data_IF_846362857143
#
_entry.id   IF_846362857143
#
_cell.length_a   1.000
_cell.length_b   1.000
_cell.length_c   1.000
_cell.angle_alpha   90.00
_cell.angle_beta   90.00
_cell.angle_gamma   90.00
#
_symmetry.space_group_name_H-M   'P 1'
#
loop_
_entity.id
_entity.type
_entity.pdbx_description
1 polymer ?
#
# COMPACT_ATOMS: atom_id res chain seq x y z
N UNK A 1 10.24 4.91 -3.67
CA UNK A 1 9.81 3.53 -3.10
C UNK A 1 9.39 2.65 -4.50
N UNK A 2 8.35 2.97 -4.94
CA UNK A 2 8.73 2.31 -6.60
C UNK A 2 9.84 2.08 -7.25
N UNK A 3 10.60 2.98 -7.28
CA UNK A 3 12.37 3.21 -8.43
C UNK A 3 13.05 2.49 -7.52
N UNK A 4 12.53 1.77 -6.13
CA UNK A 4 13.93 0.68 -5.76
C UNK A 4 13.41 -0.86 -6.07
N UNK A 5 11.83 -0.78 -6.35
CA UNK A 5 12.05 -2.13 -6.96
C UNK A 5 12.71 -2.81 -7.82
N UNK A 6 12.41 -4.33 -7.63
CA UNK A 6 13.53 -5.73 -8.96
C UNK A 6 13.02 -4.74 -10.13
N UNK A 7 14.09 -4.30 -11.05
CA UNK A 7 13.73 -3.75 -12.04
C UNK A 7 13.20 -4.19 -13.28
N UNK A 8 13.01 -5.36 -13.26
CA UNK A 8 12.29 -6.12 -14.24
C UNK A 8 10.11 -6.23 -13.75
N UNK A 9 10.57 -5.98 -12.57
CA UNK A 9 9.15 -6.21 -12.05
C UNK A 9 8.01 -4.52 -12.61
N UNK A 10 6.66 -5.48 -12.70
CA UNK A 10 5.99 -4.21 -13.44
C UNK A 10 5.92 -3.15 -12.40
N UNK A 11 6.04 -3.11 -11.04
CA UNK A 11 5.68 -2.26 -10.56
C UNK A 11 7.12 -0.97 -10.04
N UNK A 12 8.16 -1.52 -11.00
CA UNK A 12 9.27 -0.41 -11.52
C UNK A 12 8.87 0.78 -12.47
N UNK A 13 8.41 0.48 -12.58
CA UNK A 13 7.91 0.66 -14.38
C UNK A 13 7.10 2.60 -13.86
N UNK A 14 7.87 3.34 -15.27
CA UNK A 14 6.86 4.52 -15.06
C UNK A 14 5.23 4.24 -15.81
N UNK A 15 3.84 4.42 -15.13
CA UNK A 15 3.19 4.07 -16.13
C UNK A 15 2.22 5.29 -16.23
N UNK A 16 2.49 6.51 -16.10
CA UNK A 16 1.69 7.62 -16.53
C UNK A 16 2.06 8.02 -17.87
N UNK A 17 3.18 7.93 -18.08
CA UNK A 17 3.49 8.27 -19.25
C UNK A 17 4.12 9.76 -19.87
N UNK A 18 4.50 10.20 -20.64
CA UNK A 18 5.12 11.74 -21.12
C UNK A 18 4.77 11.58 -22.73
N UNK A 19 5.41 12.51 -23.26
CA UNK A 19 5.48 13.39 -24.18
C UNK A 19 6.52 11.92 -24.99
N UNK A 20 7.81 12.23 -24.18
CA UNK A 20 8.60 11.28 -24.76
C UNK A 20 8.44 10.10 -24.94
N UNK A 21 8.01 9.09 -24.36
CA UNK A 21 7.82 8.17 -23.98
C UNK A 21 6.36 7.55 -25.14
N UNK A 22 5.40 8.33 -25.39
CA UNK A 22 4.17 8.01 -26.02
C UNK A 22 4.39 8.48 -27.82
N UNK A 23 5.36 9.40 -27.37
CA UNK A 23 5.53 10.22 -28.72
C UNK A 23 6.78 10.68 -29.48
N UNK A 24 7.54 11.05 -29.09
CA UNK A 24 8.80 11.17 -29.33
C UNK A 24 9.92 9.69 -29.39
N UNK A 25 10.00 8.90 -28.48
CA UNK A 25 11.51 8.10 -28.39
C UNK A 25 10.45 6.86 -29.21
N UNK A 26 9.46 6.37 -29.41
CA UNK A 26 8.44 4.88 -30.34
C UNK A 26 8.86 5.64 -31.50
N UNK A 27 8.83 6.28 -32.48
CA UNK A 27 9.43 6.35 -33.72
C UNK A 27 10.69 6.15 -33.84
N UNK A 28 11.93 6.87 -33.10
CA UNK A 28 12.94 6.64 -32.81
C UNK A 28 13.33 4.86 -32.95
N UNK A 29 12.76 4.43 -32.24
CA UNK A 29 12.84 2.52 -32.38
C UNK A 29 12.25 1.85 -33.25
N UNK A 30 11.70 2.43 -34.07
CA UNK A 30 10.93 2.40 -35.35
C UNK A 30 9.26 1.08 -34.94
N UNK A 31 8.99 2.27 -33.36
CA UNK A 31 7.68 1.62 -33.58
C UNK A 31 6.56 2.47 -33.65
N UNK A 32 5.30 2.42 -34.11
CA UNK A 32 4.42 2.44 -34.54
C UNK A 32 3.17 3.12 -33.47
N UNK A 33 2.92 4.06 -32.75
CA UNK A 33 2.09 4.12 -31.31
C UNK A 33 0.35 3.85 -31.90
N UNK A 34 0.13 4.42 -32.87
CA UNK A 34 -1.23 3.92 -33.38
C UNK A 34 -1.48 2.44 -33.37
N UNK A 35 -0.73 1.75 -34.31
CA UNK A 35 -0.42 0.21 -33.99
C UNK A 35 -0.62 -0.59 -33.18
N UNK A 36 0.42 -0.23 -31.87
CA UNK A 36 -0.10 -0.18 -30.56
C UNK A 36 -0.80 -0.28 -29.89
N UNK A 37 -1.17 0.90 -30.00
CA UNK A 37 -2.85 0.94 -29.28
C UNK A 37 -3.90 0.04 -30.23
N UNK A 38 -3.68 -0.03 -31.37
CA UNK A 38 -4.57 -1.15 -31.98
C UNK A 38 -4.14 -2.45 -31.37
N UNK A 39 -2.63 -2.57 -31.83
CA UNK A 39 -2.82 -4.07 -31.19
C UNK A 39 -3.24 -4.49 -29.70
N UNK A 40 -2.81 -3.41 -28.47
CA UNK A 40 -3.21 -3.41 -27.35
C UNK A 40 -4.93 -3.43 -27.18
N UNK A 41 -5.65 -2.43 -28.10
CA UNK A 41 -7.15 -2.67 -27.70
C UNK A 41 -7.42 -4.00 -28.51
N UNK A 42 -7.09 -4.39 -29.29
CA UNK A 42 -7.89 -6.29 -30.09
C UNK A 42 -6.93 -7.22 -28.74
N UNK A 43 -6.23 -7.11 -28.54
CA UNK A 43 -5.73 -7.95 -27.33
C UNK A 43 -6.33 -8.03 -26.08
N UNK A 44 -6.77 -6.95 -25.41
CA UNK A 44 -6.71 -6.51 -24.49
C UNK A 44 -8.28 -6.40 -23.85
N UNK A 45 -9.30 -5.80 -25.04
CA UNK A 45 -10.50 -5.13 -24.92
C UNK A 45 -11.28 -5.50 -25.01
N UNK A 46 -11.91 -7.30 -24.80
CA UNK A 46 -12.59 -8.16 -24.85
C UNK A 46 -13.81 -8.15 -24.08
N UNK A 47 -15.20 -9.02 -24.17
CA UNK A 47 -16.27 -8.64 -23.71
C UNK A 47 -15.94 -9.36 -22.20
N UNK A 48 -15.71 -10.77 -22.26
CA UNK A 48 -14.94 -11.32 -21.26
C UNK A 48 -14.65 -10.39 -19.84
N UNK A 49 -13.45 -9.39 -20.38
CA UNK A 49 -12.48 -8.58 -18.94
C UNK A 49 -13.81 -7.81 -18.64
N UNK A 50 -14.54 -7.05 -19.75
CA UNK A 50 -15.25 -5.78 -19.47
C UNK A 50 -16.77 -5.92 -17.92
N UNK A 51 -16.92 -5.35 -17.64
CA UNK A 51 -17.79 -4.83 -16.66
C UNK A 51 -18.28 -3.55 -16.60
N UNK A 52 -19.75 -3.30 -16.80
CA UNK A 52 -20.74 -2.45 -17.04
C UNK A 52 -21.70 -2.49 -15.50
N UNK A 53 -21.80 -1.01 -15.15
CA UNK A 53 -22.48 -0.35 -14.07
C UNK A 53 -23.22 0.85 -14.72
N UNK A 54 -24.65 0.43 -14.79
CA UNK A 54 -25.66 1.51 -14.81
C UNK A 54 -26.17 2.30 -13.80
N UNK A 55 -26.12 3.51 -13.45
CA UNK A 55 -26.93 4.06 -12.08
C UNK A 55 -27.88 5.25 -12.76
N UNK A 56 -29.36 4.96 -12.54
CA UNK A 56 -30.13 5.73 -13.22
C UNK A 56 -31.30 5.51 -12.02
N UNK A 57 -32.71 6.58 -12.81
CA UNK A 57 -33.64 6.84 -12.11
C UNK A 57 -34.73 5.62 -12.85
N UNK A 58 -34.50 5.24 -13.61
CA UNK A 58 -35.16 4.63 -14.93
C UNK A 58 -35.06 3.34 -13.95
N UNK A 59 -36.44 2.60 -14.45
CA UNK A 59 -36.60 1.26 -14.44
C UNK A 59 -35.79 0.33 -14.50
N UNK A 60 -35.50 -0.55 -13.76
CA UNK A 60 -34.13 -1.67 -13.94
C UNK A 60 -34.37 -2.10 -15.40
N UNK A 61 -35.63 -2.95 -15.91
CA UNK A 61 -35.80 -3.66 -17.41
C UNK A 61 -35.46 -2.22 -18.40
N UNK A 62 -35.82 -0.98 -18.51
CA UNK A 62 -35.30 0.03 -19.19
C UNK A 62 -33.94 -0.04 -18.97
N UNK A 63 -33.32 0.34 -17.87
CA UNK A 63 -31.80 -0.03 -18.11
C UNK A 63 -30.94 -1.04 -18.47
N UNK A 64 -31.71 -2.44 -18.51
CA UNK A 64 -31.15 -3.73 -19.34
C UNK A 64 -31.12 -3.97 -20.60
N UNK A 65 -32.51 -2.95 -21.06
CA UNK A 65 -32.55 -2.83 -22.87
C UNK A 65 -31.80 -1.38 -23.43
N UNK A 66 -31.13 -0.70 -22.50
CA UNK A 66 -30.19 0.14 -23.11
C UNK A 66 -29.44 0.10 -22.94
N UNK A 67 -28.75 -1.22 -21.87
CA UNK A 67 -27.39 -1.82 -21.77
C UNK A 67 -27.19 -2.69 -23.18
N UNK A 68 -28.39 -3.12 -23.11
CA UNK A 68 -28.12 -3.96 -24.36
C UNK A 68 -27.79 -3.97 -25.34
N UNK A 69 -28.85 -2.54 -26.20
CA UNK A 69 -29.08 -2.13 -27.08
C UNK A 69 -27.80 -1.60 -27.23
N UNK A 70 -26.80 -0.98 -25.89
CA UNK A 70 -25.65 -0.13 -26.63
C UNK A 70 -24.46 -1.34 -26.73
N UNK A 71 -24.77 -2.32 -25.71
CA UNK A 71 -23.23 -3.35 -25.88
C UNK A 71 -23.12 -4.34 -26.09
N UNK A 72 -24.77 -4.90 -26.31
CA UNK A 72 -25.24 -6.18 -26.38
C UNK A 72 -23.83 -6.08 -27.83
N UNK A 73 -23.78 -5.83 -28.98
CA UNK A 73 -23.34 -5.75 -30.27
C UNK A 73 -22.04 -5.99 -29.91
N UNK A 74 -21.26 -5.89 -28.65
CA UNK A 74 -19.65 -6.19 -28.94
C UNK A 74 -19.16 -7.16 -28.77
N UNK A 75 -18.78 -7.87 -30.07
CA UNK A 75 -18.10 -8.87 -30.36
C UNK A 75 -17.40 -9.53 -29.65
N UNK A 76 -18.00 -10.65 -29.14
CA UNK A 76 -16.37 -11.80 -28.52
C UNK A 76 -15.55 -11.98 -29.65
N UNK A 77 -14.83 -10.80 -30.12
CA UNK A 77 -13.95 -11.19 -31.61
C UNK A 77 -13.67 -12.94 -31.47
N UNK A 78 -14.06 -13.79 -32.02
CA UNK A 78 -13.00 -15.11 -31.89
C UNK A 78 -12.92 -15.96 -30.99
N UNK A 79 -13.50 -15.98 -29.77
CA UNK A 79 -13.26 -16.67 -28.75
C UNK A 79 -12.15 -16.06 -27.40
N UNK A 80 -12.49 -15.65 -26.20
CA UNK A 80 -11.66 -15.43 -25.29
C UNK A 80 -10.72 -13.82 -25.30
N UNK A 81 -10.03 -13.39 -24.16
CA UNK A 81 -8.89 -12.46 -24.83
C UNK A 81 -7.74 -13.24 -25.25
N UNK A 82 -7.46 -12.36 -26.46
CA UNK A 82 -6.54 -13.18 -27.06
C UNK A 82 -4.96 -12.81 -26.06
N UNK A 83 -4.88 -12.23 -25.16
CA UNK A 83 -3.83 -12.10 -24.30
C UNK A 83 -4.43 -12.58 -22.95
N UNK A 84 -3.32 -13.47 -22.53
CA UNK A 84 -3.52 -13.75 -21.05
C UNK A 84 -3.64 -12.77 -19.99
N UNK A 85 -4.27 -12.89 -18.74
CA UNK A 85 -4.48 -12.11 -17.52
C UNK A 85 -3.11 -12.51 -16.92
N UNK A 86 -2.99 -11.61 -16.91
CA UNK A 86 -1.28 -11.32 -16.24
C UNK A 86 -1.43 -11.49 -14.93
N UNK A 87 -1.05 -11.69 -14.03
CA UNK A 87 -0.38 -11.28 -12.36
C UNK A 87 1.12 -10.87 -12.20
N UNK A 88 1.01 -9.78 -11.62
CA UNK A 88 2.25 -8.95 -11.11
C UNK A 88 3.29 -9.79 -10.07
N UNK A 89 2.75 -10.78 -9.61
CA UNK A 89 3.96 -11.74 -8.33
C UNK A 89 5.11 -11.50 -8.97
N UNK A 90 5.18 -12.49 -10.34
CA UNK A 90 6.83 -12.44 -10.65
C UNK A 90 7.08 -11.70 -11.68
N UNK A 91 8.11 -10.99 -11.66
CA UNK A 91 9.28 -11.37 -10.77
C UNK A 91 8.86 -9.96 -9.49
N UNK A 92 8.96 -10.53 -8.35
CA UNK A 92 8.65 -10.02 -6.87
C UNK A 92 9.49 -8.46 -7.00
N UNK A 93 8.59 -7.36 -6.54
CA UNK A 93 8.80 -6.44 -6.56
C UNK A 93 10.00 -6.10 -5.69
N UNK A 94 9.70 -6.85 -4.27
CA UNK A 94 10.60 -6.57 -3.23
C UNK A 94 11.04 -7.99 -2.52
N UNK A 95 12.69 -8.10 -3.19
CA UNK A 95 13.22 -9.31 -2.98
C UNK A 95 13.68 -9.21 -1.96
N UNK A 96 14.50 -9.59 -1.05
CA UNK A 96 15.80 -9.65 -0.18
C UNK A 96 16.67 -8.87 -0.23
N UNK A 97 17.52 -8.78 -1.44
CA UNK A 97 18.18 -7.79 -1.80
C UNK A 97 17.91 -6.47 -2.20
N UNK A 98 16.76 -5.64 -2.42
CA UNK A 98 16.13 -4.86 -2.57
C UNK A 98 15.36 -4.04 -0.99
N UNK A 99 15.21 -5.39 0.06
CA UNK A 99 15.09 -4.40 0.86
C UNK A 99 15.70 -4.32 2.05
N UNK A 100 15.52 -4.07 3.18
CA UNK A 100 16.51 -3.39 4.23
C UNK A 100 17.27 -1.85 3.90
N UNK A 101 16.82 -0.94 3.16
CA UNK A 101 17.23 0.02 2.21
C UNK A 101 17.11 1.54 3.61
N UNK A 102 17.96 2.09 3.85
CA UNK A 102 17.93 3.32 3.82
C UNK A 102 17.75 4.72 2.29
N UNK A 103 16.94 5.33 2.30
CA UNK A 103 16.46 6.13 1.38
C UNK A 103 16.44 7.46 1.83
N UNK A 104 17.35 8.46 1.22
CA UNK A 104 17.69 9.67 1.31
C UNK A 104 16.57 10.70 0.09
N UNK A 105 15.57 11.48 0.58
CA UNK A 105 15.08 12.12 -0.53
C UNK A 105 14.91 13.92 -0.59
N UNK A 106 15.65 14.06 -1.76
CA UNK A 106 15.08 15.59 -1.64
C UNK A 106 13.49 16.16 -1.58
N UNK A 107 12.86 16.08 -1.23
CA UNK A 107 11.43 16.68 -1.34
C UNK A 107 10.70 17.84 -1.41
N UNK A 108 9.59 18.29 -2.37
CA UNK A 108 9.27 19.14 -2.94
C UNK A 108 8.55 19.98 -1.46
N UNK A 109 8.23 19.43 -0.79
CA UNK A 109 7.45 20.02 0.72
C UNK A 109 7.95 20.33 1.87
N UNK A 110 8.29 21.10 2.32
CA UNK A 110 9.23 22.07 3.80
C UNK A 110 8.84 20.71 4.93
N UNK A 111 8.10 20.38 4.73
CA UNK A 111 7.57 18.47 6.47
C UNK A 111 8.04 17.57 6.14
N UNK A 112 9.63 17.71 6.92
CA UNK A 112 10.44 16.11 6.85
C UNK A 112 9.38 15.19 7.21
N UNK A 113 9.41 14.40 6.57
CA UNK A 113 8.87 12.43 6.78
C UNK A 113 10.06 11.41 6.54
N UNK A 114 9.45 10.57 7.71
CA UNK A 114 9.94 9.34 7.58
C UNK A 114 9.21 7.95 7.28
N UNK A 115 8.97 7.61 5.90
CA UNK A 115 8.46 6.97 5.61
C UNK A 115 8.95 5.31 5.72
N UNK A 116 8.05 4.13 6.29
CA UNK A 116 8.55 2.77 6.78
C UNK A 116 7.60 2.22 5.39
N UNK A 117 8.03 1.55 4.56
CA UNK A 117 7.45 0.90 3.53
C UNK A 117 7.71 -0.88 3.99
N UNK A 118 6.75 -1.79 5.04
CA UNK A 118 6.83 -3.03 4.40
C UNK A 118 6.25 -3.89 3.69
N UNK A 119 6.86 -4.93 2.69
CA UNK A 119 6.63 -5.82 1.55
C UNK A 119 5.58 -7.00 1.98
N UNK A 120 4.47 -7.24 2.24
CA UNK A 120 3.71 -8.00 2.59
C UNK A 120 2.95 -9.31 1.17
N UNK A 121 2.25 -9.95 1.47
CA UNK A 121 1.68 -10.54 0.54
C UNK A 121 0.41 -10.13 -0.22
N UNK A 122 0.45 -10.41 -1.41
CA UNK A 122 -1.33 -9.92 -2.15
C UNK A 122 -2.40 -10.62 -0.90
N UNK A 123 -3.13 -9.63 -0.21
CA UNK A 123 -4.33 -10.06 0.54
C UNK A 123 -5.25 -9.52 -0.40
N UNK A 124 -5.21 -9.33 -1.36
CA UNK A 124 -6.69 -9.04 -2.46
C UNK A 124 -7.98 -10.40 -2.54
N UNK A 125 -7.58 -11.35 -1.71
CA UNK A 125 -8.54 -12.56 -1.78
C UNK A 125 -9.01 -12.64 -0.26
N UNK A 126 -8.50 -11.99 0.94
CA UNK A 126 -8.67 -11.90 1.73
C UNK A 126 -9.84 -10.99 2.69
N UNK A 127 -10.16 -10.67 1.24
CA UNK A 127 -11.01 -9.33 1.39
C UNK A 127 -12.35 -9.51 2.66
N UNK A 128 -12.76 -11.19 3.06
CA UNK A 128 -13.76 -10.87 3.88
C UNK A 128 -13.36 -11.21 5.55
N UNK A 129 -12.04 -10.74 5.25
CA UNK A 129 -11.27 -11.12 6.48
C UNK A 129 -10.32 -9.48 6.90
N UNK A 130 -10.04 -8.84 5.69
CA UNK A 130 -9.78 -7.97 6.17
C UNK A 130 -8.53 -7.67 7.03
N UNK A 131 -7.46 -8.51 7.01
CA UNK A 131 -6.24 -8.59 8.10
C UNK A 131 -5.64 -7.35 7.87
N UNK A 132 -5.52 -6.57 6.94
CA UNK A 132 -4.49 -5.27 6.91
C UNK A 132 -5.19 -4.23 7.79
N UNK A 133 -6.92 -4.49 7.16
CA UNK A 133 -7.07 -3.45 8.36
C UNK A 133 -7.00 -3.16 9.72
N UNK A 134 -6.80 -4.22 10.25
CA UNK A 134 -6.76 -4.55 11.74
C UNK A 134 -5.05 -4.13 11.93
N UNK A 135 -4.14 -4.33 10.97
CA UNK A 135 -2.86 -3.57 11.02
C UNK A 135 -2.63 -1.88 10.94
N UNK A 136 -3.11 -1.58 10.08
CA UNK A 136 -3.61 -0.09 10.30
C UNK A 136 -4.16 0.46 11.15
N UNK A 137 -5.06 -0.02 11.86
CA UNK A 137 -6.03 -0.08 12.98
C UNK A 137 -4.76 0.86 14.16
N UNK A 138 -4.55 -1.00 14.19
CA UNK A 138 -3.44 -0.65 15.41
C UNK A 138 -2.10 0.32 15.60
N UNK A 139 -1.84 0.40 13.92
CA UNK A 139 -0.42 1.44 14.11
C UNK A 139 -1.00 2.83 14.05
N UNK A 140 -1.98 2.96 13.36
CA UNK A 140 -2.84 4.57 13.24
C UNK A 140 -3.29 5.04 14.46
N UNK A 141 -3.68 4.10 15.81
CA UNK A 141 -4.34 4.53 17.00
C UNK A 141 -4.13 5.72 17.38
N UNK A 142 -4.85 6.23 18.02
CA UNK A 142 -4.26 7.71 19.06
C UNK A 142 -5.24 7.47 19.93
N UNK A 143 -5.42 7.10 20.66
CA UNK A 143 -5.63 6.77 22.17
C UNK A 143 -4.43 7.11 23.17
N UNK A 144 -4.85 6.66 24.14
CA UNK A 144 -4.04 6.71 25.17
C UNK A 144 -2.91 5.64 25.04
N UNK A 145 -1.54 5.65 25.68
CA UNK A 145 -0.55 5.09 25.15
C UNK A 145 -0.37 4.22 24.01
N UNK A 146 -1.17 5.10 22.84
CA UNK A 146 -0.96 4.79 21.24
C UNK A 146 0.78 5.05 21.02
N UNK A 147 1.08 4.56 19.90
CA UNK A 147 2.48 4.68 19.08
C UNK A 147 2.46 5.98 18.30
N UNK A 148 1.62 7.15 17.88
CA UNK A 148 1.21 7.68 17.93
C UNK A 148 1.70 8.85 18.91
N UNK A 149 0.75 8.92 19.93
CA UNK A 149 1.35 9.85 21.34
C UNK A 149 2.42 9.94 22.05
N UNK A 150 2.52 8.57 21.85
CA UNK A 150 4.25 8.08 22.49
C UNK A 150 5.52 9.39 21.77
N UNK A 151 5.38 9.60 20.01
CA UNK A 151 5.69 9.99 19.19
C UNK A 151 5.57 11.48 19.11
N UNK A 152 4.31 11.57 19.27
CA UNK A 152 3.85 13.42 19.76
C UNK A 152 4.66 13.51 20.82
N UNK A 153 3.88 13.50 21.98
CA UNK A 153 3.15 14.09 22.94
C UNK A 153 4.35 13.63 24.37
N UNK A 154 5.11 12.50 24.26
CA UNK A 154 5.71 12.32 25.11
C UNK A 154 7.23 12.18 24.71
N UNK A 155 7.89 12.02 23.18
CA UNK A 155 8.81 12.60 23.45
C UNK A 155 9.08 13.55 21.85
N UNK A 156 8.33 14.58 21.21
CA UNK A 156 8.26 15.27 20.70
C UNK A 156 8.48 15.28 19.72
N UNK A 157 8.78 14.22 18.92
CA UNK A 157 9.61 13.77 17.80
C UNK A 157 8.35 13.29 16.53
N UNK A 158 7.55 13.30 16.55
CA UNK A 158 6.37 13.72 14.94
C UNK A 158 5.45 15.08 15.83
N UNK A 159 4.94 15.57 14.18
CA UNK A 159 3.78 16.46 14.62
C UNK A 159 2.34 15.70 14.23
N UNK A 160 2.48 14.13 13.31
CA UNK A 160 1.08 13.53 12.97
C UNK A 160 1.87 12.22 12.42
N UNK A 161 1.10 11.29 12.44
CA UNK A 161 1.14 9.94 11.50
C UNK A 161 0.15 9.31 10.75
N UNK A 162 0.36 9.14 9.38
CA UNK A 162 0.03 8.40 8.42
C UNK A 162 0.01 7.18 8.29
N UNK A 163 -0.85 5.96 8.54
CA UNK A 163 -1.12 4.57 7.76
C UNK A 163 -1.67 4.58 6.70
N UNK A 164 -1.02 3.50 5.87
CA UNK A 164 -1.80 3.38 4.51
C UNK A 164 -1.27 2.10 3.83
N UNK A 165 -2.61 1.39 2.84
CA UNK A 165 -1.55 0.54 2.31
C UNK A 165 -1.98 0.35 0.57
N UNK A 166 -1.24 -0.12 -0.24
CA UNK A 166 -1.65 -0.21 -1.60
C UNK A 166 -1.68 -2.20 -1.78
N UNK A 167 -2.89 -2.23 -2.59
CA UNK A 167 -2.97 -4.03 -2.47
C UNK A 167 -3.34 -4.02 -3.76
N UNK A 168 -2.72 -4.89 -4.46
CA UNK A 168 -2.22 -5.13 -6.17
C UNK A 168 -1.83 -6.86 -6.19
N UNK A 169 -1.91 -7.60 -7.50
CA UNK A 169 -1.46 -8.53 -7.72
C UNK A 169 -0.17 -8.76 -7.62
N UNK A 170 0.65 -7.90 -7.34
CA UNK A 170 2.32 -8.07 -7.27
C UNK A 170 2.78 -7.73 -5.44
N UNK A 171 1.51 -7.77 -4.95
CA UNK A 171 1.08 -7.91 -3.13
C UNK A 171 0.76 -6.82 -2.81
N UNK A 172 0.93 -6.86 -1.17
CA UNK A 172 0.39 -5.19 -0.53
C UNK A 172 1.85 -4.64 0.27
N UNK A 173 1.49 -3.52 0.10
CA UNK A 173 2.48 -2.75 0.57
C UNK A 173 2.07 -1.60 1.70
N UNK A 174 2.38 -1.98 2.98
CA UNK A 174 2.20 -1.44 3.88
C UNK A 174 2.80 0.01 4.60
N UNK A 175 2.40 1.27 4.78
CA UNK A 175 3.06 2.32 4.63
C UNK A 175 3.09 2.92 5.97
N UNK A 176 3.96 3.15 6.75
CA UNK A 176 3.91 3.80 8.27
C UNK A 176 4.48 5.16 7.99
N UNK A 177 3.95 6.70 7.97
CA UNK A 177 4.68 7.99 7.56
C UNK A 177 4.71 8.28 9.20
N UNK A 178 5.90 9.00 9.47
CA UNK A 178 5.70 9.88 10.33
C UNK A 178 6.12 11.19 9.99
N UNK A 179 5.28 12.35 10.27
CA UNK A 179 5.59 13.80 9.76
C UNK A 179 6.70 14.42 11.10
N UNK A 180 7.93 14.26 10.87
CA UNK A 180 8.69 14.86 11.95
C UNK A 180 8.51 16.43 12.29
N UNK A 181 8.81 16.51 13.79
CA UNK A 181 9.25 17.59 14.17
C UNK A 181 11.12 18.02 14.01
N UNK A 182 11.69 18.88 13.85
CA UNK A 182 13.35 19.42 14.34
C UNK A 182 13.54 17.94 15.04
N UNK A 183 13.54 17.88 15.93
CA UNK A 183 14.14 16.38 16.58
C UNK A 183 14.19 15.28 16.65
N UNK A 184 12.59 14.86 15.52
CA UNK A 184 12.42 13.49 15.33
C UNK A 184 13.55 13.36 13.80
N UNK A 185 13.61 14.28 12.95
CA UNK A 185 14.47 14.85 11.71
C UNK A 185 16.02 14.17 12.20
N UNK A 186 16.23 14.99 13.44
CA UNK A 186 17.50 14.87 14.03
C UNK A 186 18.06 13.51 14.48
N UNK A 187 17.03 12.86 14.90
CA UNK A 187 16.73 11.57 15.73
C UNK A 187 15.53 10.88 15.06
N UNK A 188 16.00 9.91 13.97
CA UNK A 188 14.76 8.87 13.05
C UNK A 188 15.21 8.39 13.08
N UNK A 189 16.78 7.63 14.01
CA UNK A 189 16.87 6.33 14.79
C UNK A 189 15.87 6.15 15.95
N UNK A 190 15.86 7.16 16.68
CA UNK A 190 14.34 6.99 17.77
C UNK A 190 13.33 6.38 17.55
N UNK A 191 12.58 7.65 15.93
CA UNK A 191 11.44 7.00 15.59
C UNK A 191 11.85 5.65 15.34
N UNK A 192 12.52 4.89 14.50
CA UNK A 192 12.57 3.55 14.49
C UNK A 192 12.49 2.60 15.67
N UNK A 193 13.35 2.94 16.93
CA UNK A 193 13.31 2.10 17.93
C UNK A 193 12.13 2.06 18.72
N UNK A 194 11.18 3.45 18.83
CA UNK A 194 9.94 3.31 19.46
C UNK A 194 8.62 2.67 18.46
N UNK A 195 8.95 2.66 17.34
CA UNK A 195 8.09 1.71 16.48
C UNK A 195 8.34 0.62 16.80
N UNK A 196 9.75 0.03 16.80
CA UNK A 196 10.11 -1.36 16.78
C UNK A 196 9.47 -2.22 18.12
N UNK A 197 10.31 -1.07 19.14
CA UNK A 197 9.58 -1.31 20.56
C UNK A 197 8.21 -1.35 20.80
N UNK A 198 7.16 -1.15 20.21
CA UNK A 198 5.64 -0.86 20.12
C UNK A 198 5.42 -2.17 18.94
N UNK A 199 5.71 -2.48 18.41
CA UNK A 199 5.61 -3.69 17.41
C UNK A 199 6.00 -5.01 18.45
N UNK A 200 6.98 -4.83 18.55
CA UNK A 200 7.20 -6.20 19.69
C UNK A 200 6.59 -6.16 20.79
N UNK A 201 6.01 -4.84 21.26
CA UNK A 201 4.49 -5.19 22.42
C UNK A 201 3.30 -5.72 22.02
N UNK A 202 2.86 -5.31 20.65
CA UNK A 202 1.97 -5.54 20.08
C UNK A 202 1.99 -7.77 19.54
N UNK A 203 3.16 -7.99 18.82
CA UNK A 203 3.54 -9.23 19.35
C UNK A 203 3.44 -9.89 20.13
N UNK A 204 3.95 -9.53 21.36
CA UNK A 204 3.81 -10.06 22.71
C UNK A 204 2.68 -10.39 23.37
N UNK A 205 2.07 -9.06 23.14
CA UNK A 205 0.26 -9.54 23.69
C UNK A 205 -0.62 -10.25 22.68
N UNK A 206 -0.02 -10.42 21.21
CA UNK A 206 -1.01 -11.22 20.28
C UNK A 206 -1.83 -10.74 19.76
N UNK A 207 -2.39 -11.17 18.70
CA UNK A 207 -3.89 -10.85 18.29
C UNK A 207 -4.78 -10.23 18.99
N UNK A 208 -5.97 -9.59 19.42
CA UNK A 208 -7.06 -8.82 20.36
C UNK A 208 -8.26 -9.66 19.68
N UNK A 209 -8.95 -10.50 19.90
CA UNK A 209 -9.98 -10.72 18.57
C UNK A 209 -11.26 -9.91 19.26
N UNK A 210 -11.44 -9.16 20.45
CA UNK A 210 -12.49 -8.78 20.91
C UNK A 210 -11.71 -7.17 20.05
N UNK A 211 -11.15 -6.89 19.68
CA UNK A 211 -10.48 -5.44 19.48
C UNK A 211 -11.05 -5.40 17.65
N UNK A 212 -10.62 -7.05 17.17
CA UNK A 212 -10.75 -7.39 15.89
C UNK A 212 -12.48 -7.37 15.49
N UNK A 213 -13.51 -7.98 16.37
CA UNK A 213 -14.75 -7.71 16.83
C UNK A 213 -15.35 -6.68 16.46
N UNK A 214 -14.98 -5.80 17.26
CA UNK A 214 -15.42 -4.19 17.69
C UNK A 214 -15.33 -3.97 16.14
N UNK A 215 -13.84 -3.95 15.37
CA UNK A 215 -13.30 -3.14 14.14
C UNK A 215 -15.09 -3.62 12.94
N UNK A 216 -14.66 -5.24 12.93
CA UNK A 216 -16.30 -5.36 12.43
C UNK A 216 -17.79 -4.78 12.71
N UNK A 217 -17.28 -4.74 13.83
CA UNK A 217 -18.68 -3.92 14.12
C UNK A 217 -19.48 -2.29 13.88
N UNK A 218 -18.21 -1.42 14.08
CA UNK A 218 -17.93 -0.44 13.42
C UNK A 218 -17.81 -0.64 11.68
N UNK A 219 -17.47 -1.53 11.28
CA UNK A 219 -17.26 -0.96 10.06
C UNK A 219 -18.83 -1.68 9.54
N UNK A 220 -19.49 -2.34 10.27
CA UNK A 220 -20.78 -2.93 9.93
C UNK A 220 -21.78 -1.59 10.27
N UNK A 221 -21.77 -1.21 11.72
CA UNK A 221 -22.82 0.32 12.16
C UNK A 221 -22.06 1.72 10.48
N UNK A 222 -20.92 1.94 9.74
CA UNK A 222 -20.52 2.67 9.19
C UNK A 222 -21.21 2.17 7.89
N UNK A 223 -21.24 1.25 7.49
CA UNK A 223 -21.72 0.53 6.38
C UNK A 223 -23.37 0.75 6.73
N UNK A 224 -24.10 0.61 7.65
CA UNK A 224 -25.77 0.56 7.86
C UNK A 224 -25.90 1.85 7.55
N UNK A 225 -25.17 2.91 7.83
CA UNK A 225 -25.87 4.49 7.85
C UNK A 225 -24.76 5.45 7.05
N UNK A 226 -24.29 4.32 6.27
CA UNK A 226 -23.44 5.07 4.68
C UNK A 226 -24.58 5.97 4.07
N UNK A 227 -23.91 7.45 3.78
CA UNK A 227 -24.90 7.91 2.72
C UNK A 227 -24.26 7.58 1.46
N UNK A 228 -25.61 7.67 0.54
CA UNK A 228 -24.83 7.40 -0.67
C UNK A 228 -24.45 7.80 -1.74
N UNK A 229 -23.61 7.03 -2.47
CA UNK A 229 -22.26 7.42 -3.21
C UNK A 229 -23.03 8.60 -4.73
N UNK A 230 -22.55 9.90 -4.96
CA UNK A 230 -22.48 9.80 -6.26
C UNK A 230 -22.54 9.40 -7.12
N UNK A 231 -23.73 9.30 -8.36
CA UNK A 231 -24.04 8.12 -8.95
C UNK A 231 -22.50 7.70 -10.03
N UNK A 232 -21.91 9.10 -10.45
CA UNK A 232 -20.11 8.68 -10.93
C UNK A 232 -19.31 7.72 -10.44
N UNK A 233 -19.32 7.61 -9.08
CA UNK A 233 -18.69 7.52 -7.88
C UNK A 233 -18.89 5.99 -7.43
N UNK A 234 -20.35 5.63 -8.14
CA UNK A 234 -20.88 4.18 -7.29
C UNK A 234 -20.78 3.47 -8.51
N UNK A 235 -21.17 3.91 -9.71
CA UNK A 235 -20.71 3.28 -11.25
C UNK A 235 -19.42 3.48 -11.33
N UNK A 236 -18.31 3.47 -11.04
CA UNK A 236 -16.85 3.50 -10.99
C UNK A 236 -16.87 2.14 -10.40
N UNK A 237 -17.01 2.57 -8.65
CA UNK A 237 -16.14 1.83 -7.84
C UNK A 237 -17.25 0.12 -8.09
N UNK A 238 -18.52 0.32 -8.25
CA UNK A 238 -18.76 -1.04 -8.86
C UNK A 238 -18.06 -1.83 -10.04
N UNK A 239 -17.81 -1.06 -10.99
CA UNK A 239 -17.29 -1.66 -12.45
C UNK A 239 -15.81 -1.88 -11.77
N UNK A 240 -15.27 -1.52 -10.82
CA UNK A 240 -14.10 -1.88 -10.68
C UNK A 240 -14.19 -3.39 -9.63
N UNK A 241 -14.81 -3.47 -8.83
CA UNK A 241 -15.41 -4.40 -7.81
C UNK A 241 -15.85 -5.55 -8.60
N UNK A 242 -16.55 -5.45 -9.57
CA UNK A 242 -16.82 -6.48 -10.32
C UNK A 242 -15.44 -7.05 -11.34
N UNK A 243 -14.39 -6.50 -11.43
CA UNK A 243 -13.33 -7.58 -11.83
C UNK A 243 -12.03 -8.27 -10.78
N UNK A 244 -12.62 -7.99 -9.49
CA UNK A 244 -12.29 -8.78 -8.31
C UNK A 244 -13.11 -9.25 -7.16
N UNK A 245 -14.14 -8.87 -7.17
CA UNK A 245 -15.43 -9.47 -6.29
C UNK A 245 -16.25 -10.28 -6.89
N UNK A 246 -16.85 -11.83 -5.85
CA UNK A 246 -18.21 -12.28 -6.49
C UNK A 246 -18.89 -11.01 -6.42
N UNK A 247 -20.40 -11.52 -6.94
CA UNK A 247 -21.05 -11.07 -7.26
C UNK A 247 -22.40 -10.66 -6.01
N UNK A 248 -22.07 -11.18 -4.91
CA UNK A 248 -22.71 -11.43 -3.70
C UNK A 248 -22.09 -10.57 -2.82
N UNK A 249 -20.71 -10.20 -3.04
CA UNK A 249 -19.70 -9.44 -2.53
C UNK A 249 -19.62 -7.63 -3.04
N UNK A 250 -20.11 -7.63 -3.86
CA UNK A 250 -20.02 -6.12 -5.00
C UNK A 250 -20.44 -4.90 -3.86
N UNK A 251 -21.34 -4.93 -3.17
CA UNK A 251 -21.56 -3.66 -2.61
C UNK A 251 -20.67 -3.80 -0.90
N UNK A 252 -20.45 -5.25 -0.07
CA UNK A 252 -20.15 -5.26 1.08
C UNK A 252 -18.62 -5.42 1.58
N UNK A 253 -17.69 -6.04 -0.28
CA UNK A 253 -16.40 -6.51 0.22
C UNK A 253 -15.35 -6.29 0.62
N UNK A 254 -15.51 -4.52 0.51
CA UNK A 254 -14.45 -3.59 0.89
C UNK A 254 -14.80 -2.72 2.21
N UNK A 255 -16.01 -3.07 2.28
CA UNK A 255 -16.38 -2.15 3.75
C UNK A 255 -16.72 -3.33 4.92
N UNK A 256 -17.25 -4.68 4.58
CA UNK A 256 -17.38 -5.42 6.01
C UNK A 256 -15.76 -6.32 6.44
N UNK A 257 -16.07 -6.58 7.61
CA UNK A 257 -15.19 -7.83 8.11
C UNK A 257 -16.63 -8.76 8.45
N UNK A 258 -16.31 -9.54 7.72
CA UNK A 258 -17.23 -10.90 7.47
C UNK A 258 -16.47 -11.86 8.12
N UNK A 259 -15.45 -12.26 7.86
CA UNK A 259 -15.04 -13.37 8.36
C UNK A 259 -13.18 -13.04 9.09
N UNK A 260 -13.22 -12.62 10.79
CA UNK A 260 -12.26 -12.33 11.05
C UNK A 260 -11.10 -13.48 11.15
N UNK A 261 -9.47 -13.09 10.74
CA UNK A 261 -8.97 -14.25 11.01
C UNK A 261 -7.51 -13.90 11.36
N UNK A 262 -7.54 -13.92 12.96
CA UNK A 262 -6.59 -13.64 13.98
C UNK A 262 -5.29 -14.35 13.51
N UNK A 263 -5.41 -15.43 13.05
CA UNK A 263 -4.22 -16.27 12.33
C UNK A 263 -3.41 -15.22 11.37
N UNK A 264 -4.13 -15.02 10.25
CA UNK A 264 -3.39 -14.24 9.12
C UNK A 264 -3.09 -12.80 9.94
N UNK A 265 -3.88 -12.42 10.92
CA UNK A 265 -3.46 -10.70 11.33
C UNK A 265 -2.05 -11.36 11.81
N UNK A 266 -1.70 -12.22 12.30
CA UNK A 266 -0.52 -12.60 13.69
C UNK A 266 0.26 -13.10 12.37
N UNK A 267 0.19 -13.60 11.36
CA UNK A 267 1.22 -13.79 10.52
C UNK A 267 1.75 -12.35 9.66
N UNK A 268 0.84 -11.64 9.61
CA UNK A 268 0.91 -10.58 8.54
C UNK A 268 1.70 -9.49 9.17
N UNK A 269 1.45 -9.53 10.74
CA UNK A 269 2.38 -8.95 11.98
C UNK A 269 3.89 -9.30 11.90
N UNK A 270 4.20 -10.66 12.10
CA UNK A 270 5.51 -11.33 12.30
C UNK A 270 6.15 -11.10 10.94
N UNK A 271 6.01 -10.35 10.00
CA UNK A 271 6.40 -10.01 8.54
C UNK A 271 6.73 -8.44 8.92
N UNK A 272 6.77 -7.74 9.94
CA UNK A 272 6.70 -6.79 9.70
C UNK A 272 7.99 -6.25 10.56
N UNK A 273 9.00 -6.93 9.74
CA UNK A 273 10.43 -6.98 10.54
C UNK A 273 11.65 -5.66 10.00
N UNK A 274 12.63 -5.74 10.01
CA UNK A 274 14.03 -4.61 9.80
C UNK A 274 14.15 -5.03 8.13
N UNK A 275 14.40 -6.37 7.69
CA UNK A 275 14.63 -7.35 7.25
C UNK A 275 13.85 -6.53 5.86
N UNK A 276 12.59 -7.22 5.99
CA UNK A 276 11.70 -6.73 5.65
C UNK A 276 11.27 -5.42 5.52
N UNK A 277 11.74 -4.32 5.86
CA UNK A 277 11.34 -2.79 5.34
C UNK A 277 12.25 -2.04 4.29
N UNK A 278 11.84 -1.08 3.73
CA UNK A 278 12.88 -0.33 3.51
C UNK A 278 12.35 0.98 4.03
N UNK A 279 13.20 2.16 4.47
CA UNK A 279 12.85 3.29 5.35
C UNK A 279 13.45 4.45 4.06
N UNK A 280 12.43 5.54 3.99
CA UNK A 280 13.04 7.14 3.00
C UNK A 280 12.51 7.90 4.16
N UNK A 281 14.01 9.05 4.36
CA UNK A 281 13.89 9.86 5.25
C UNK A 281 13.66 11.07 3.93
N UNK A 282 12.89 11.81 4.26
CA UNK A 282 12.04 12.96 2.94
C UNK A 282 12.47 14.60 3.34
N UNK A 283 13.40 15.44 2.38
CA UNK A 283 13.44 16.76 3.38
C UNK A 283 14.26 17.33 2.62
N UNK A 284 12.88 18.62 2.40
CA UNK A 284 13.19 19.49 1.32
C UNK A 284 14.52 19.80 1.31
N UNK A 285 15.24 20.11 2.47
CA UNK A 285 16.20 20.80 2.45
C UNK A 285 17.70 19.63 2.96
N UNK A 286 17.80 18.58 2.02
CA UNK A 286 18.41 17.20 2.31
C UNK A 286 19.50 17.34 1.45
N UNK A 287 19.95 18.20 0.84
CA UNK A 287 21.52 18.43 0.53
C UNK A 287 21.84 19.09 1.45
N UNK A 288 21.46 20.32 1.71
CA UNK A 288 22.14 21.36 3.53
C UNK A 288 22.67 20.22 4.59
N UNK A 289 21.25 19.99 5.01
CA UNK A 289 21.05 19.15 5.66
C UNK A 289 22.43 17.84 5.62
N UNK A 290 22.75 17.42 4.80
CA UNK A 290 23.53 16.46 4.49
C UNK A 290 23.39 15.29 4.36
N UNK A 291 21.99 14.86 4.14
CA UNK A 291 21.32 13.55 4.39
C UNK A 291 21.63 12.39 3.08
N UNK A 292 22.48 13.39 2.40
CA UNK A 292 22.73 12.46 0.66
C UNK A 292 24.61 12.06 1.59
N UNK A 293 24.90 12.55 2.05
CA UNK A 293 26.43 12.40 2.89
C UNK A 293 27.68 12.37 1.34
N UNK A 294 28.58 11.62 1.77
CA UNK A 294 29.38 11.09 0.08
C UNK A 294 28.86 10.15 -0.62
N UNK A 295 27.50 10.16 -0.65
CA UNK A 295 26.65 8.68 -1.25
C UNK A 295 26.50 9.57 -2.62
N UNK A 296 26.73 8.45 -3.68
CA UNK A 296 25.90 8.45 -5.05
C UNK A 296 25.03 9.18 -5.06
N UNK A 297 24.34 10.20 -5.14
CA UNK A 297 23.05 10.84 -5.68
C UNK A 297 22.05 10.65 -7.09
N UNK A 298 21.10 10.06 -7.08
CA UNK A 298 20.76 10.02 -8.26
C UNK A 298 19.29 10.88 -8.59
N UNK A 299 18.99 11.29 -9.36
CA UNK A 299 17.92 11.64 -10.36
C UNK A 299 16.89 10.61 -10.67
N UNK A 300 15.52 10.65 -10.27
CA UNK A 300 14.57 10.23 -11.12
C UNK A 300 14.47 10.78 -12.18
N UNK A 301 14.30 9.83 -13.19
CA UNK A 301 14.46 10.34 -14.59
C UNK A 301 13.35 10.89 -14.95
N UNK A 302 11.80 10.69 -14.43
CA UNK A 302 10.40 11.44 -14.89
C UNK A 302 10.28 12.64 -13.88
N UNK A 303 10.77 12.73 -13.06
CA UNK A 303 9.90 13.43 -11.43
C UNK A 303 11.45 14.63 -11.13
N UNK A 304 12.73 14.51 -11.43
CA UNK A 304 13.58 15.40 -11.47
C UNK A 304 13.91 15.34 -9.49
N UNK A 305 13.00 14.37 -8.71
CA UNK A 305 13.95 14.50 -7.34
C UNK A 305 15.29 13.79 -7.11
N UNK A 306 15.91 14.18 -6.58
CA UNK A 306 17.30 13.68 -6.28
C UNK A 306 16.83 12.78 -5.19
N UNK A 307 17.70 11.55 -4.68
CA UNK A 307 17.46 10.47 -3.83
C UNK A 307 19.33 9.83 -4.01
N UNK A 308 19.19 8.93 -2.56
CA UNK A 308 20.17 8.28 -2.40
C UNK A 308 19.82 6.56 -1.58
N UNK A 309 20.65 6.08 -2.21
CA UNK A 309 20.18 4.37 -1.25
C UNK A 309 21.28 3.79 -1.28
N UNK A 310 20.84 3.53 0.61
CA UNK A 310 22.34 2.63 1.12
C UNK A 310 21.76 1.63 1.95
N UNK A 311 22.22 0.63 2.19
CA UNK A 311 22.37 -0.48 2.91
C UNK A 311 21.58 0.21 4.77
N UNK A 312 20.48 0.14 5.21
CA UNK A 312 20.21 0.20 6.27
C UNK A 312 21.45 -0.15 7.34
N UNK A 313 22.00 -1.15 7.68
CA UNK A 313 22.61 -1.55 8.60
C UNK A 313 24.27 -0.71 8.01
N UNK A 314 24.22 -0.06 7.40
CA UNK A 314 25.46 1.36 6.99
C UNK A 314 24.93 2.77 7.56
N UNK A 315 23.69 2.77 7.82
CA UNK A 315 23.08 3.52 8.58
C UNK A 315 22.77 3.95 10.05
N UNK A 316 22.78 2.75 10.26
CA UNK A 316 22.29 2.29 11.45
C UNK A 316 22.87 1.20 11.90
N UNK A 317 24.02 1.15 12.30
CA UNK A 317 24.75 -0.09 12.59
C UNK A 317 23.92 -0.59 14.17
N UNK A 318 23.89 -2.31 13.65
CA UNK A 318 23.77 -2.36 14.84
C UNK A 318 21.75 -2.82 14.93
N UNK A 319 21.45 -1.92 14.56
CA UNK A 319 19.70 -1.42 14.84
C UNK A 319 18.97 -2.91 14.36
N UNK A 320 19.21 -3.18 13.13
CA UNK A 320 18.06 -4.29 12.61
C UNK A 320 18.36 -5.27 13.91
N UNK A 321 19.72 -5.71 14.28
CA UNK A 321 19.66 -6.65 15.04
C UNK A 321 19.23 -6.48 16.57
N UNK A 322 19.64 -5.48 17.01
CA UNK A 322 18.59 -5.15 18.04
C UNK A 322 16.71 -5.27 17.99
N UNK A 323 16.25 -4.30 17.16
CA UNK A 323 15.05 -4.51 16.69
C UNK A 323 14.95 -6.06 16.59
N UNK A 324 15.61 -6.84 15.53
CA UNK A 324 14.96 -8.46 15.71
C UNK A 324 14.94 -8.98 16.80
N UNK A 325 15.85 -8.64 18.28
CA UNK A 325 15.93 -9.12 19.57
C UNK A 325 14.53 -9.05 20.24
N UNK A 326 14.22 -7.47 20.12
CA UNK A 326 12.92 -7.32 20.54
C UNK A 326 11.96 -7.91 20.12
N UNK A 327 11.53 -8.13 19.19
CA UNK A 327 10.61 -8.73 18.67
C UNK A 327 10.47 -10.52 18.45
N UNK A 328 11.92 -10.73 18.76
CA UNK A 328 11.90 -12.33 19.10
C UNK A 328 11.71 -12.80 20.99
N UNK A 329 12.13 -11.85 21.21
CA UNK A 329 11.90 -12.19 22.99
C UNK A 329 9.99 -12.41 23.15
N UNK A 330 10.17 -14.07 23.14
CA UNK A 330 8.98 -14.48 23.63
C UNK A 330 9.13 -13.93 25.05
N UNK A 331 7.20 -14.20 24.86
CA UNK A 331 6.38 -13.88 26.85
C UNK A 331 7.12 -14.92 27.34
N UNK A 332 8.37 -14.22 28.00
CA UNK A 332 8.69 -14.43 29.60
C UNK A 332 8.06 -14.26 30.77
N UNK A 333 7.19 -15.54 31.28
CA UNK A 333 6.30 -15.05 32.16
C UNK A 333 6.32 -14.37 33.25
N UNK A 334 5.78 -13.05 33.07
CA UNK A 334 5.30 -11.64 33.81
C UNK A 334 4.17 -11.92 34.56
N UNK A 335 3.44 -12.49 35.30
CA UNK A 335 1.82 -12.46 35.65
C UNK A 335 1.10 -11.13 35.49
N UNK A 336 0.42 -11.16 34.66
CA UNK A 336 -0.46 -10.10 34.37
C UNK A 336 -0.99 -9.30 36.35
N UNK A 337 -0.43 -8.32 36.43
CA UNK A 337 -0.70 -7.53 37.11
C UNK A 337 -1.24 -6.18 36.37
N UNK A 338 -2.59 -5.98 35.98
CA UNK A 338 -3.47 -5.18 35.70
C UNK A 338 -3.18 -3.91 35.12
N UNK A 339 -3.28 -4.03 33.80
CA UNK A 339 -4.27 -2.48 32.88
C UNK A 339 -5.34 -2.84 32.77
N UNK A 340 -6.47 -1.97 32.90
CA UNK A 340 -7.69 -2.12 32.45
C UNK A 340 -7.98 -0.61 32.01
#
# INVERSE_FOLDING_TARGET
>A
LASVATPDSPASRFHTGTINTLYNDPPKRGIDIVDELHHYFKSHYCPSRMRLVTVSSEPLQTQLENADAAFGNISAGSGACQAERRTFAEPPPYTPGRMAKWIAIEGTEPRPSLWIQWALPDMTKEFRAQPVAYLVHVLSYTGVDSLTRMLQDSLGLATSVSVFNDMDSAGTRLFYVVYLTKVGRERADLVLDVVFAYLATVLRRGIDEDLYSTLADVSRLEWDWKEPSAPMGAASGYAERMTRLPAHNLLTGDYLIERPNASLVSRLLSMLRPERMNVALVDQDAESHGLFRENEVRTLPHYGVKFSVQELSKILPGAMSLWTSWLDARRGGVVANGFA
#
